data_IF_052001036690
#
_entry.id   IF_052001036690
#
_cell.length_a   1.000
_cell.length_b   1.000
_cell.length_c   1.000
_cell.angle_alpha   90.00
_cell.angle_beta   90.00
_cell.angle_gamma   90.00
#
_symmetry.space_group_name_H-M   'P 1'
#
loop_
_entity.id
_entity.type
_entity.pdbx_description
1 polymer ?
#
# COMPACT_ATOMS: atom_id res chain seq x y z
N UNK A 1 8.27 2.39 9.70
CA UNK A 1 7.24 1.55 9.26
C UNK A 1 7.74 0.12 9.39
N UNK A 2 6.89 -0.73 9.60
CA UNK A 2 7.34 -2.37 8.92
C UNK A 2 6.56 -2.99 7.99
N UNK A 3 7.52 -3.36 6.99
CA UNK A 3 7.21 -3.62 6.14
C UNK A 3 6.83 -5.23 6.07
N UNK A 4 5.85 -5.70 5.14
CA UNK A 4 5.71 -7.07 4.78
C UNK A 4 5.58 -7.48 3.23
N UNK A 5 6.53 -7.91 3.08
CA UNK A 5 6.47 -8.39 1.62
C UNK A 5 5.58 -9.88 1.80
N UNK A 6 4.54 -10.05 0.67
CA UNK A 6 3.50 -10.81 0.48
C UNK A 6 4.28 -12.32 -0.51
N UNK A 7 4.14 -13.25 -0.21
CA UNK A 7 5.13 -14.57 -0.71
C UNK A 7 5.44 -14.37 -1.64
N UNK A 8 3.66 -13.92 -2.93
CA UNK A 8 3.33 -13.60 -4.17
C UNK A 8 4.17 -12.69 -4.48
N UNK A 9 4.68 -11.83 -3.95
CA UNK A 9 5.47 -10.88 -4.48
C UNK A 9 6.70 -11.13 -4.56
N UNK A 10 7.24 -11.51 -3.25
CA UNK A 10 8.84 -12.54 -3.29
C UNK A 10 8.90 -12.99 -4.97
N UNK A 11 7.90 -14.32 -4.68
CA UNK A 11 8.45 -15.38 -5.78
C UNK A 11 8.44 -14.69 -7.30
N UNK A 12 7.76 -13.38 -7.32
CA UNK A 12 7.56 -13.32 -8.74
C UNK A 12 8.98 -12.21 -8.77
N UNK A 13 9.30 -11.16 -7.84
CA UNK A 13 10.93 -10.84 -7.53
C UNK A 13 11.82 -11.55 -8.08
N UNK A 14 11.73 -12.89 -7.49
CA UNK A 14 12.88 -14.09 -7.40
C UNK A 14 13.12 -14.72 -8.71
N UNK A 15 11.58 -15.18 -9.55
CA UNK A 15 11.73 -15.59 -10.92
C UNK A 15 12.34 -14.52 -11.64
N UNK A 16 11.50 -13.45 -11.62
CA UNK A 16 12.72 -11.95 -12.40
C UNK A 16 13.79 -12.37 -12.42
N UNK A 17 14.38 -12.01 -11.28
CA UNK A 17 16.03 -11.96 -11.20
C UNK A 17 16.58 -12.98 -11.24
N UNK A 18 16.34 -14.45 -11.13
CA UNK A 18 16.88 -15.24 -11.13
C UNK A 18 16.46 -16.41 -12.08
N UNK A 19 15.37 -16.34 -13.26
CA UNK A 19 14.80 -17.22 -13.58
C UNK A 19 14.24 -16.79 -15.16
N UNK A 20 14.76 -15.03 -15.03
CA UNK A 20 14.44 -14.96 -16.39
C UNK A 20 13.14 -14.65 -16.66
N UNK A 21 11.67 -14.39 -15.54
CA UNK A 21 10.66 -14.71 -15.90
C UNK A 21 10.11 -13.26 -16.03
N UNK A 22 10.11 -11.97 -16.85
CA UNK A 22 9.50 -11.10 -16.88
C UNK A 22 8.53 -10.37 -15.80
N UNK A 23 8.94 -9.76 -15.06
CA UNK A 23 7.19 -9.26 -13.76
C UNK A 23 7.49 -7.88 -13.88
N UNK A 24 6.72 -7.04 -13.68
CA UNK A 24 6.41 -5.92 -13.81
C UNK A 24 5.59 -5.14 -13.10
N UNK A 25 5.62 -4.25 -12.60
CA UNK A 25 4.02 -3.70 -12.08
C UNK A 25 4.21 -1.97 -12.81
N UNK A 26 2.78 -1.85 -13.29
CA UNK A 26 2.84 -1.16 -14.38
C UNK A 26 2.25 0.32 -13.96
N UNK A 27 0.82 -0.04 -12.66
CA UNK A 27 0.31 0.79 -12.08
C UNK A 27 0.32 0.65 -10.14
N UNK A 28 0.98 1.26 -9.94
CA UNK A 28 0.64 1.01 -8.34
C UNK A 28 -0.17 1.58 -7.92
N UNK A 29 -1.07 1.38 -6.54
CA UNK A 29 -1.94 1.54 -6.36
C UNK A 29 -1.97 1.45 -4.77
N UNK A 30 -1.80 2.52 -3.80
CA UNK A 30 -1.72 2.61 -2.11
C UNK A 30 -3.53 2.14 -1.63
N UNK A 31 -3.49 1.58 -0.58
CA UNK A 31 -4.96 1.57 -0.03
C UNK A 31 -4.84 1.52 1.51
N UNK A 32 -5.96 1.68 1.84
CA UNK A 32 -5.19 1.36 3.50
C UNK A 32 -6.59 0.06 4.01
N UNK A 33 -6.02 -0.38 5.22
CA UNK A 33 -6.90 -1.41 5.40
C UNK A 33 -6.95 -1.50 7.26
N UNK A 34 -7.60 -2.03 7.56
CA UNK A 34 -7.81 -2.52 8.79
C UNK A 34 -6.93 -4.26 9.39
N UNK A 35 -6.33 -4.80 10.56
CA UNK A 35 -6.33 -6.39 10.61
C UNK A 35 -7.42 -6.66 11.16
N UNK A 36 -7.19 -7.65 10.89
CA UNK A 36 -8.62 -8.48 11.53
C UNK A 36 -7.84 -10.48 12.32
N UNK A 37 -7.83 -10.27 13.04
CA UNK A 37 -6.98 -11.56 13.64
C UNK A 37 -5.67 -11.42 13.89
N UNK A 38 -5.25 -12.38 14.52
CA UNK A 38 -3.30 -12.64 15.17
C UNK A 38 -2.85 -13.71 14.33
N UNK A 39 -3.58 -14.27 13.37
CA UNK A 39 -2.99 -15.54 12.55
C UNK A 39 -1.57 -15.08 11.95
N UNK A 40 -0.46 -16.12 11.65
CA UNK A 40 0.56 -15.93 11.39
C UNK A 40 0.02 -16.89 9.56
N UNK A 41 0.41 -15.64 8.65
CA UNK A 41 0.32 -14.50 7.89
C UNK A 41 -0.76 -13.78 8.80
N UNK A 42 -0.83 -12.41 9.02
CA UNK A 42 -1.98 -11.75 9.62
C UNK A 42 -2.81 -11.64 8.56
N UNK A 43 -4.06 -11.62 8.73
CA UNK A 43 -4.86 -11.03 7.75
C UNK A 43 -5.05 -9.40 8.10
N UNK A 44 -5.32 -8.85 6.79
CA UNK A 44 -5.76 -7.26 6.67
C UNK A 44 -7.13 -7.02 5.89
N UNK A 45 -7.91 -6.48 6.20
CA UNK A 45 -8.73 -6.09 5.31
C UNK A 45 -9.12 -4.38 5.04
N UNK A 46 -9.24 -4.45 3.91
CA UNK A 46 -9.23 -3.09 3.02
C UNK A 46 -10.52 -2.49 3.55
N UNK A 47 -10.52 -1.02 3.31
CA UNK A 47 -11.47 -0.15 3.81
C UNK A 47 -12.82 -0.44 2.84
N UNK A 48 -13.91 0.00 3.50
CA UNK A 48 -14.84 -1.07 2.23
C UNK A 48 -15.94 0.59 2.23
N UNK A 49 -15.66 1.90 3.44
CA UNK A 49 -16.48 2.92 3.49
C UNK A 49 -16.63 3.42 1.66
N UNK A 50 -17.78 4.02 1.14
CA UNK A 50 -17.95 4.19 -0.22
C UNK A 50 -17.16 5.47 -0.82
N UNK A 51 -17.04 6.12 0.51
CA UNK A 51 -16.02 7.93 0.11
C UNK A 51 -14.49 7.22 -0.01
N UNK A 52 -14.20 5.93 0.02
CA UNK A 52 -12.47 5.47 0.23
C UNK A 52 -12.30 4.65 -1.38
N UNK A 53 -11.10 5.06 -1.77
CA UNK A 53 -10.73 4.35 -3.09
C UNK A 53 -8.87 4.39 -2.81
N UNK A 54 -8.74 3.05 -3.58
CA UNK A 54 -7.64 3.41 -3.76
C UNK A 54 -6.57 4.43 -4.20
N UNK A 55 -5.39 4.73 -4.31
CA UNK A 55 -4.72 5.83 -4.90
C UNK A 55 -3.56 5.27 -5.43
N UNK A 56 -3.47 6.25 -6.48
CA UNK A 56 -2.35 5.55 -7.36
C UNK A 56 -0.88 6.29 -7.11
N UNK A 57 -0.19 5.39 -6.85
CA UNK A 57 1.27 6.13 -6.93
C UNK A 57 2.03 6.37 -7.96
N UNK A 58 2.86 7.37 -8.29
CA UNK A 58 4.17 7.46 -9.17
C UNK A 58 5.24 7.55 -8.64
N UNK A 59 6.59 7.12 -8.66
CA UNK A 59 7.23 6.50 -8.44
C UNK A 59 8.81 7.46 -8.74
N UNK A 60 9.41 7.92 -7.83
CA UNK A 60 10.74 8.66 -8.05
C UNK A 60 11.75 7.30 -8.56
N UNK A 61 12.68 7.47 -9.14
CA UNK A 61 14.20 6.42 -9.10
C UNK A 61 14.83 6.06 -8.32
N UNK A 62 14.66 4.63 -8.65
CA UNK A 62 15.24 3.85 -6.88
C UNK A 62 16.44 4.37 -6.81
N UNK A 63 17.39 4.69 -5.75
CA UNK A 63 18.20 4.71 -4.97
C UNK A 63 18.60 4.36 -3.25
N UNK A 64 20.01 4.09 -3.50
CA UNK A 64 20.25 3.18 -1.99
C UNK A 64 19.12 2.42 -1.41
N UNK A 65 18.96 1.37 -2.37
CA UNK A 65 18.68 0.64 -2.12
C UNK A 65 16.53 0.78 -1.46
N UNK A 66 16.07 1.99 -1.86
CA UNK A 66 15.24 2.03 -1.57
C UNK A 66 13.70 3.30 -2.81
N UNK A 67 13.02 2.94 -2.80
CA UNK A 67 11.96 3.74 -4.03
C UNK A 67 11.14 4.61 -3.01
N UNK A 68 11.07 5.77 -3.60
CA UNK A 68 10.17 6.95 -2.75
C UNK A 68 8.82 7.65 -3.80
N UNK A 69 7.49 7.68 -3.37
CA UNK A 69 6.71 8.33 -4.52
C UNK A 69 6.71 9.54 -4.29
N UNK A 70 6.75 9.69 -5.73
CA UNK A 70 6.89 11.38 -6.29
C UNK A 70 5.67 12.07 -6.56
N UNK A 71 4.58 11.72 -6.40
CA UNK A 71 3.22 12.33 -6.54
C UNK A 71 2.77 12.27 -4.78
N UNK A 72 1.98 13.48 -4.24
CA UNK A 72 1.15 13.67 -3.27
C UNK A 72 0.29 12.86 -3.31
N UNK A 73 -0.37 11.74 -2.45
CA UNK A 73 -0.96 11.15 -2.44
C UNK A 73 -2.57 11.91 -1.13
N UNK A 74 -3.66 11.75 -1.62
CA UNK A 74 -4.26 12.56 -0.73
C UNK A 74 -6.14 11.53 -0.48
N UNK A 75 -6.39 11.48 0.56
CA UNK A 75 -7.64 10.91 0.96
C UNK A 75 -8.30 12.16 1.54
N UNK A 76 -9.62 12.27 1.15
CA UNK A 76 -10.48 13.26 1.78
C UNK A 76 -11.75 12.54 2.37
N UNK A 77 -11.87 11.76 3.67
CA UNK A 77 -12.54 11.14 4.81
C UNK A 77 -13.96 11.99 4.54
N UNK A 78 -15.23 11.69 3.97
CA UNK A 78 -16.50 12.18 4.61
C UNK A 78 -17.25 11.63 5.01
N UNK A 79 -17.11 10.36 5.69
CA UNK A 79 -17.55 9.61 6.88
C UNK A 79 -16.36 9.54 7.97
N UNK A 80 -16.87 8.94 8.54
CA UNK A 80 -15.42 8.60 10.14
C UNK A 80 -15.02 7.30 9.35
N UNK A 81 -13.82 7.05 9.30
CA UNK A 81 -13.30 5.77 8.82
C UNK A 81 -12.48 5.23 9.89
N UNK A 82 -12.56 5.87 11.38
CA UNK A 82 -11.96 5.11 11.92
C UNK A 82 -10.75 5.53 12.20
N UNK A 83 -9.92 4.38 13.35
CA UNK A 83 -8.32 3.73 13.05
C UNK A 83 -7.73 3.37 11.75
N UNK A 84 -7.26 3.58 11.32
CA UNK A 84 -6.66 3.29 10.21
C UNK A 84 -4.87 2.39 10.71
N UNK A 85 -4.66 1.06 10.62
CA UNK A 85 -3.31 1.21 11.18
C UNK A 85 -2.42 0.44 10.49
N UNK A 86 -3.02 0.33 9.07
CA UNK A 86 -2.14 -0.22 8.15
C UNK A 86 -2.23 0.04 6.41
N UNK A 87 -1.47 -0.12 5.75
CA UNK A 87 -1.21 0.86 4.58
C UNK A 87 -0.90 -0.87 3.25
N UNK A 88 -1.31 -0.11 2.55
CA UNK A 88 -1.06 -1.56 1.68
C UNK A 88 -0.36 -1.40 -0.10
N UNK A 89 0.09 -1.58 -0.81
CA UNK A 89 0.40 -1.59 -2.15
C UNK A 89 -0.18 -2.58 -2.72
N UNK A 90 -1.46 -2.27 -4.13
CA UNK A 90 -1.37 -3.05 -4.75
C UNK A 90 -1.51 -3.32 -6.33
N UNK A 91 -1.15 -3.51 -7.07
CA UNK A 91 -1.22 -3.79 -9.13
C UNK A 91 -2.62 -3.16 -9.76
N UNK A 92 -3.38 -3.46 -9.23
CA UNK A 92 -5.14 -2.89 -9.07
C UNK A 92 -5.46 -1.70 -8.58
N UNK A 93 -6.25 -1.08 -8.96
CA UNK A 93 -7.30 -0.61 -8.02
C UNK A 93 -8.26 -0.40 -7.59
N UNK A 94 -8.94 -2.16 -7.99
CA UNK A 94 -9.77 -3.10 -7.37
C UNK A 94 -9.49 -3.90 -7.45
N UNK A 95 -9.97 -5.07 -6.18
CA UNK A 95 -9.32 -6.41 -5.86
C UNK A 95 -8.25 -6.51 -5.64
N UNK A 96 -7.74 -7.87 -6.79
CA UNK A 96 -6.52 -8.24 -6.89
C UNK A 96 -5.75 -8.42 -4.79
N UNK A 97 -4.15 -8.71 -4.93
CA UNK A 97 -3.72 -8.89 -4.17
C UNK A 97 -2.91 -8.11 -3.72
N UNK A 98 -2.41 -7.87 -2.02
CA UNK A 98 -1.88 -7.00 -1.46
C UNK A 98 -0.39 -7.58 -1.66
N UNK A 99 0.72 -6.16 -2.23
CA UNK A 99 2.42 -6.80 -2.73
C UNK A 99 2.93 -7.23 -1.15
N UNK A 100 2.72 -5.55 -0.92
CA UNK A 100 3.24 -5.00 0.20
C UNK A 100 2.60 -4.21 1.26
N UNK A 101 2.56 -4.55 2.62
CA UNK A 101 1.65 -4.65 3.19
C UNK A 101 2.63 -3.77 4.53
N UNK A 102 2.12 -2.16 4.95
CA UNK A 102 2.95 -1.80 6.15
C UNK A 102 2.36 -1.05 6.92
N UNK A 103 2.59 -1.20 8.41
CA UNK A 103 1.74 -0.47 9.38
C UNK A 103 2.07 0.94 9.56
N UNK A 104 0.87 1.57 9.73
CA UNK A 104 0.92 2.59 9.86
C UNK A 104 -0.56 3.33 11.11
N UNK A 105 0.00 4.53 11.21
CA UNK A 105 -1.09 4.87 12.38
C UNK A 105 -1.80 5.96 12.49
N UNK A 106 -2.98 5.89 11.76
CA UNK A 106 -3.97 7.25 11.24
C UNK A 106 -5.35 7.06 12.04
N UNK A 107 -5.73 8.05 12.72
CA UNK A 107 -7.03 8.19 13.10
C UNK A 107 -8.15 9.50 12.25
N UNK A 108 -8.79 8.81 11.45
CA UNK A 108 -9.44 9.41 10.24
C UNK A 108 -10.93 9.87 10.87
N UNK A 109 -10.91 10.64 11.08
CA UNK A 109 -12.40 11.19 11.83
C UNK A 109 -13.17 12.21 10.50
N UNK A 110 -13.71 12.29 10.28
CA UNK A 110 -15.01 12.75 8.68
C UNK A 110 -14.05 14.36 8.64
N UNK A 111 -14.33 14.64 7.64
CA UNK A 111 -13.86 16.02 7.54
C UNK A 111 -12.05 15.83 7.25
N UNK A 112 -11.26 15.59 7.77
CA UNK A 112 -9.32 15.16 8.22
C UNK A 112 -9.36 14.63 6.37
N UNK A 113 -7.89 15.43 6.37
CA UNK A 113 -7.43 14.60 5.36
C UNK A 113 -6.42 14.28 5.30
N UNK A 114 -6.22 12.85 4.56
CA UNK A 114 -4.55 12.07 4.77
C UNK A 114 -4.06 12.73 3.78
N UNK A 115 -2.70 12.65 4.53
CA UNK A 115 -1.90 13.17 2.88
C UNK A 115 -0.50 12.52 3.31
N UNK A 116 0.18 12.33 2.03
CA UNK A 116 0.98 11.12 2.11
C UNK A 116 2.06 12.30 0.95
N UNK A 117 2.98 13.41 0.95
CA UNK A 117 3.58 14.34 0.82
C UNK A 117 4.34 13.42 -0.23
N UNK A 118 5.33 13.61 -1.53
CA UNK A 118 6.33 13.29 -2.32
C UNK A 118 7.69 12.88 -1.32
N UNK A 119 7.94 11.68 -1.56
CA UNK A 119 8.69 11.22 -0.76
C UNK A 119 8.57 10.70 0.55
N UNK A 120 7.51 10.71 1.08
CA UNK A 120 6.81 10.15 2.43
C UNK A 120 6.25 8.73 2.67
N UNK A 121 6.20 7.89 1.46
CA UNK A 121 6.38 6.72 1.44
C UNK A 121 7.22 5.85 0.59
N UNK A 122 8.09 5.26 1.36
CA UNK A 122 9.41 4.73 1.14
C UNK A 122 8.92 2.92 1.27
N UNK A 123 10.00 2.68 -0.19
CA UNK A 123 9.68 0.88 -0.41
C UNK A 123 11.23 0.60 0.01
N UNK A 124 12.11 -0.25 0.81
CA UNK A 124 13.29 -0.63 0.88
C UNK A 124 13.11 -2.11 0.78
#
# INVERSE_FOLDING_TARGET
>A
MTDYSITYWEGRILDSVFHGVPFRVENAYIGLATANGEAEPPTYFELTTSDYNRKRIEWNTASGGAITNSNQIVWTPTTNWGTVPYTFLSDVAQGGDMLIVGSISLNTGAGSQIILEPGALTVT
#
